data_IF_502064252184
#
_entry.id   IF_502064252184
#
_cell.length_a   1.000
_cell.length_b   1.000
_cell.length_c   1.000
_cell.angle_alpha   90.00
_cell.angle_beta   90.00
_cell.angle_gamma   90.00
#
_symmetry.space_group_name_H-M   'P 1'
#
loop_
_entity.id
_entity.type
_entity.pdbx_description
1 polymer ?
#
# COMPACT_ATOMS: atom_id res chain seq x y z
N UNK A 1 55.67 -24.41 -46.29
CA UNK A 1 54.70 -24.84 -46.19
C UNK A 1 54.12 -23.94 -45.05
N UNK A 2 52.54 -23.02 -45.90
CA UNK A 2 52.19 -22.40 -44.49
C UNK A 2 50.60 -22.93 -44.87
N UNK A 3 49.78 -23.50 -43.35
CA UNK A 3 49.11 -23.97 -43.83
C UNK A 3 47.98 -22.87 -43.12
N UNK A 4 46.78 -22.22 -44.02
CA UNK A 4 46.28 -20.92 -43.77
C UNK A 4 44.80 -21.31 -43.30
N UNK A 5 44.69 -21.15 -41.60
CA UNK A 5 43.33 -21.43 -41.24
C UNK A 5 42.33 -20.82 -41.52
N UNK A 6 41.53 -20.98 -42.45
CA UNK A 6 40.46 -19.86 -42.52
C UNK A 6 39.42 -19.84 -41.57
N UNK A 7 39.18 -19.01 -40.86
CA UNK A 7 38.21 -19.31 -39.85
C UNK A 7 36.86 -18.85 -40.56
N UNK A 8 35.80 -20.12 -40.54
CA UNK A 8 34.66 -19.63 -40.64
C UNK A 8 33.73 -18.60 -40.01
N UNK A 9 33.49 -17.58 -40.44
CA UNK A 9 32.88 -16.59 -39.72
C UNK A 9 31.27 -17.45 -39.79
N UNK A 10 31.03 -17.46 -38.21
CA UNK A 10 29.87 -17.58 -37.60
C UNK A 10 28.04 -16.85 -38.34
N UNK A 11 27.70 -17.25 -38.73
CA UNK A 11 26.60 -16.37 -39.22
C UNK A 11 25.58 -16.54 -38.27
N UNK A 12 25.01 -15.51 -37.31
CA UNK A 12 23.92 -15.68 -36.69
C UNK A 12 22.82 -15.32 -37.41
N UNK A 13 21.58 -16.45 -37.50
CA UNK A 13 20.72 -16.22 -37.69
C UNK A 13 19.78 -14.88 -36.93
N UNK A 14 19.09 -13.97 -37.95
CA UNK A 14 18.22 -12.55 -37.36
C UNK A 14 17.67 -12.59 -36.30
N UNK A 15 16.89 -13.98 -35.82
CA UNK A 15 15.88 -14.32 -34.80
C UNK A 15 16.66 -14.81 -33.45
N UNK A 16 18.25 -15.01 -34.20
CA UNK A 16 19.11 -15.61 -32.84
C UNK A 16 19.26 -14.17 -32.35
N UNK A 17 19.51 -13.34 -32.87
CA UNK A 17 20.31 -11.35 -32.25
C UNK A 17 18.82 -11.20 -31.42
N UNK A 18 17.69 -11.13 -31.69
CA UNK A 18 16.90 -10.86 -30.94
C UNK A 18 16.31 -11.37 -29.86
N UNK A 19 16.95 -12.81 -29.51
CA UNK A 19 16.40 -13.41 -28.34
C UNK A 19 17.95 -12.88 -27.09
N UNK A 20 18.63 -12.39 -27.44
CA UNK A 20 19.49 -11.64 -26.96
C UNK A 20 19.19 -9.99 -26.01
N UNK A 21 18.39 -9.53 -26.80
CA UNK A 21 18.04 -7.89 -26.30
C UNK A 21 17.13 -8.19 -25.26
N UNK A 22 16.33 -8.94 -25.43
CA UNK A 22 15.23 -8.97 -24.18
C UNK A 22 15.66 -9.01 -23.20
N UNK A 23 16.13 -8.05 -21.75
CA UNK A 23 16.15 -8.80 -20.65
C UNK A 23 14.87 -9.13 -20.15
N UNK A 24 15.26 -10.48 -19.55
CA UNK A 24 14.98 -11.31 -18.91
C UNK A 24 14.63 -10.78 -17.94
N UNK A 25 13.86 -9.55 -17.27
CA UNK A 25 13.74 -9.24 -16.05
C UNK A 25 13.06 -11.24 -15.08
N UNK A 26 13.89 -10.98 -14.05
CA UNK A 26 13.65 -12.21 -13.47
C UNK A 26 12.10 -12.31 -13.34
N UNK A 27 11.19 -13.27 -13.82
CA UNK A 27 9.83 -13.43 -13.44
C UNK A 27 9.74 -13.44 -11.79
N UNK A 28 9.63 -12.34 -10.83
CA UNK A 28 9.36 -12.11 -9.76
C UNK A 28 7.94 -12.88 -9.65
N UNK A 29 7.60 -13.77 -8.36
CA UNK A 29 6.54 -14.67 -8.37
C UNK A 29 5.85 -13.09 -7.50
N UNK A 30 5.10 -12.26 -7.85
CA UNK A 30 4.59 -11.56 -7.14
C UNK A 30 3.60 -12.10 -6.24
N UNK A 31 3.95 -11.64 -4.96
CA UNK A 31 3.56 -12.10 -3.89
C UNK A 31 2.11 -12.66 -3.70
N UNK A 32 1.30 -13.36 -3.96
CA UNK A 32 0.00 -14.03 -4.63
C UNK A 32 -1.17 -13.10 -3.58
N UNK A 33 -1.74 -11.96 -3.20
CA UNK A 33 -2.90 -12.07 -2.94
C UNK A 33 -3.21 -13.66 -2.44
N UNK A 34 -4.04 -14.44 -1.10
CA UNK A 34 -4.38 -15.21 -0.86
C UNK A 34 -5.84 -14.90 -1.32
N UNK A 35 -6.49 -16.11 -1.41
CA UNK A 35 -7.99 -15.99 -2.55
C UNK A 35 -8.92 -15.92 -0.87
N UNK A 36 -9.57 -14.82 -1.07
CA UNK A 36 -10.90 -14.35 0.00
C UNK A 36 -12.14 -14.47 -0.77
N UNK A 37 -13.18 -15.61 0.02
CA UNK A 37 -14.44 -15.51 -0.18
C UNK A 37 -14.96 -14.07 -0.36
N UNK A 38 -14.60 -13.14 0.35
CA UNK A 38 -15.28 -11.87 0.54
C UNK A 38 -14.50 -10.90 0.13
N UNK A 39 -14.20 -9.46 -0.35
CA UNK A 39 -13.85 -8.49 -0.14
C UNK A 39 -12.72 -8.40 0.71
N UNK A 40 -11.48 -8.09 0.91
CA UNK A 40 -10.51 -7.97 1.87
C UNK A 40 -9.55 -7.01 1.33
N UNK A 41 -9.09 -5.87 1.90
CA UNK A 41 -7.71 -5.19 2.02
C UNK A 41 -6.72 -5.52 3.15
N UNK A 42 -5.56 -5.68 2.22
CA UNK A 42 -4.17 -5.68 2.90
C UNK A 42 -3.82 -4.55 3.57
N UNK A 43 -3.91 -3.65 4.80
CA UNK A 43 -3.68 -2.90 5.46
C UNK A 43 -3.33 -2.85 6.88
N UNK A 44 -2.67 -1.04 7.06
CA UNK A 44 -1.87 -0.73 8.60
C UNK A 44 -3.09 -0.32 9.22
N UNK A 45 -3.53 -0.93 10.32
CA UNK A 45 -4.78 -0.47 10.79
C UNK A 45 -3.77 0.94 11.92
N UNK A 46 -4.41 1.63 11.98
CA UNK A 46 -4.13 2.67 13.42
C UNK A 46 -4.94 3.03 14.00
N UNK A 47 -4.76 2.89 15.23
CA UNK A 47 -5.22 3.55 16.51
C UNK A 47 -5.91 4.62 16.60
N UNK A 48 -7.12 4.94 16.87
CA UNK A 48 -7.83 5.95 16.58
C UNK A 48 -7.20 7.61 17.87
N UNK A 49 -7.00 7.15 18.79
CA UNK A 49 -6.33 8.06 19.88
C UNK A 49 -4.87 8.44 19.79
N UNK A 50 -4.17 7.84 19.05
CA UNK A 50 -2.85 7.68 18.27
C UNK A 50 -3.03 9.04 17.14
N UNK A 51 -3.99 8.94 16.11
CA UNK A 51 -4.26 9.55 14.86
C UNK A 51 -4.44 10.84 15.47
N UNK A 52 -5.51 11.04 16.08
CA UNK A 52 -5.88 12.27 17.68
C UNK A 52 -4.76 13.07 18.14
N UNK A 53 -3.84 12.10 19.00
CA UNK A 53 -2.55 12.54 19.30
C UNK A 53 -1.57 13.42 18.53
N UNK A 54 -1.42 12.86 17.20
CA UNK A 54 -0.82 13.14 15.89
C UNK A 54 -1.02 14.65 15.62
N UNK A 55 -2.66 14.84 15.03
CA UNK A 55 -3.28 15.58 14.49
C UNK A 55 -3.25 16.67 15.48
N UNK A 56 -3.38 16.61 16.79
CA UNK A 56 -2.67 17.50 18.03
C UNK A 56 -1.74 18.46 17.93
N UNK A 57 -0.71 17.86 17.79
CA UNK A 57 0.27 17.95 18.07
C UNK A 57 0.68 18.63 16.44
N UNK A 58 0.45 18.42 15.52
CA UNK A 58 0.64 19.13 14.48
C UNK A 58 -0.11 20.23 14.22
N UNK A 59 -1.01 20.27 14.01
CA UNK A 59 -2.06 21.96 14.74
C UNK A 59 -2.59 21.65 15.78
N UNK A 60 -2.41 22.57 16.92
CA UNK A 60 -2.87 22.98 17.82
C UNK A 60 -4.21 23.35 18.65
N UNK A 61 -5.04 24.14 16.93
CA UNK A 61 -6.09 24.69 17.10
C UNK A 61 -6.95 23.17 16.36
N UNK A 62 -6.62 22.31 16.29
CA UNK A 62 -7.35 20.82 16.20
C UNK A 62 -8.08 21.01 17.59
N UNK A 63 -7.72 21.04 18.45
CA UNK A 63 -8.46 21.16 20.30
C UNK A 63 -9.43 22.28 20.62
N UNK A 64 -8.91 23.30 19.84
CA UNK A 64 -10.08 24.50 20.35
C UNK A 64 -11.41 24.06 19.02
N UNK A 65 -10.44 23.25 18.00
CA UNK A 65 -12.43 23.27 17.08
C UNK A 65 -12.97 21.86 17.62
N UNK A 66 -12.56 21.10 18.22
CA UNK A 66 -12.87 19.74 18.87
C UNK A 66 -13.80 20.66 20.69
N UNK A 67 -12.91 21.49 20.85
CA UNK A 67 -13.98 21.80 21.72
C UNK A 67 -15.18 22.28 21.76
N UNK A 68 -15.21 23.09 20.69
CA UNK A 68 -16.12 24.12 20.25
C UNK A 68 -17.24 23.27 19.51
N UNK A 69 -17.05 22.27 18.45
CA UNK A 69 -17.48 21.20 18.24
C UNK A 69 -18.31 20.00 17.77
N UNK A 70 -17.03 19.28 18.70
CA UNK A 70 -17.11 18.00 19.75
C UNK A 70 -17.15 16.90 18.41
N UNK A 71 -17.29 15.47 18.95
CA UNK A 71 -16.81 14.29 17.79
C UNK A 71 -16.71 14.29 16.68
N UNK A 72 -17.48 15.24 16.12
CA UNK A 72 -17.50 15.35 14.32
C UNK A 72 -16.12 16.27 13.67
N UNK A 73 -15.49 16.98 14.86
CA UNK A 73 -14.27 17.47 14.54
C UNK A 73 -12.96 16.68 15.21
N UNK A 74 -13.23 15.81 15.97
CA UNK A 74 -12.52 14.64 16.47
C UNK A 74 -12.29 13.82 15.35
N UNK A 75 -13.14 13.63 14.50
CA UNK A 75 -12.79 12.35 13.53
C UNK A 75 -12.94 12.75 12.33
N UNK A 76 -12.88 14.29 11.81
CA UNK A 76 -12.44 14.88 10.82
C UNK A 76 -10.77 15.30 11.01
N UNK A 77 -10.73 15.48 11.92
CA UNK A 77 -9.00 15.93 12.16
C UNK A 77 -7.89 14.64 11.99
N UNK A 78 -8.75 12.93 12.85
CA UNK A 78 -8.34 11.90 12.59
C UNK A 78 -8.12 11.65 10.81
N UNK A 79 -9.42 11.82 10.23
CA UNK A 79 -9.41 11.49 8.89
C UNK A 79 -8.28 12.05 7.88
N UNK A 80 -7.82 13.45 8.38
CA UNK A 80 -7.12 14.17 7.59
C UNK A 80 -5.79 13.89 7.76
N UNK A 81 -5.47 13.46 8.77
CA UNK A 81 -4.19 12.64 9.15
C UNK A 81 -4.04 11.73 8.96
N UNK A 82 -4.78 10.65 8.65
CA UNK A 82 -4.91 9.61 7.94
C UNK A 82 -4.57 9.95 5.93
N UNK A 83 -5.23 10.74 5.78
CA UNK A 83 -5.09 11.26 4.33
C UNK A 83 -3.61 11.22 4.28
N UNK A 84 -2.78 12.50 5.16
CA UNK A 84 -1.62 12.98 5.06
C UNK A 84 -0.69 11.65 5.01
N UNK A 85 -0.86 10.61 6.07
CA UNK A 85 0.09 9.41 6.13
C UNK A 85 0.12 8.48 4.63
N UNK A 86 -1.39 8.29 4.42
CA UNK A 86 -1.60 7.81 2.83
C UNK A 86 -0.28 8.25 1.95
N UNK A 87 -1.08 9.51 1.72
CA UNK A 87 0.14 10.26 0.73
C UNK A 87 1.52 10.29 0.89
N UNK A 88 1.90 10.33 2.04
CA UNK A 88 3.78 9.80 2.35
C UNK A 88 3.58 8.08 1.98
N UNK A 89 2.67 6.89 1.95
CA UNK A 89 3.10 5.94 1.98
C UNK A 89 3.20 5.81 -0.07
N UNK A 90 2.38 6.35 -0.49
CA UNK A 90 2.33 6.60 -1.76
C UNK A 90 3.44 6.96 -2.30
N UNK A 91 4.66 7.93 -1.60
CA UNK A 91 5.73 7.78 -2.26
C UNK A 91 6.67 6.59 -2.26
N UNK A 92 6.04 5.45 -1.72
CA UNK A 92 6.87 4.45 -1.74
C UNK A 92 6.54 3.09 -1.84
N UNK A 93 4.61 2.97 -2.00
CA UNK A 93 4.19 2.30 -2.64
C UNK A 93 2.79 3.04 -3.08
N UNK A 94 3.08 3.22 -4.58
CA UNK A 94 1.95 4.15 -5.11
C UNK A 94 0.22 3.68 -5.12
N UNK A 95 0.66 2.30 -4.84
CA UNK A 95 -1.22 1.58 -4.95
C UNK A 95 -1.63 1.76 -3.53
N UNK A 96 -0.90 2.54 -2.42
CA UNK A 96 -1.54 2.81 -0.78
C UNK A 96 -2.94 3.90 -1.07
N UNK A 97 -3.67 3.32 -0.18
CA UNK A 97 -4.89 4.07 -0.27
C UNK A 97 -5.46 4.48 1.05
N UNK A 98 -6.35 5.38 1.66
CA UNK A 98 -7.10 5.66 2.31
C UNK A 98 -8.21 4.93 2.15
N UNK A 99 -8.50 4.10 3.49
CA UNK A 99 -10.02 3.92 3.29
C UNK A 99 -10.69 4.70 4.17
N UNK A 100 -11.96 5.35 3.32
CA UNK A 100 -13.04 6.02 3.74
C UNK A 100 -14.10 4.85 4.46
N UNK A 101 -14.00 4.21 5.60
CA UNK A 101 -15.15 3.79 5.73
C UNK A 101 -16.37 5.01 6.29
N UNK A 102 -17.64 4.75 5.26
CA UNK A 102 -18.41 5.07 5.57
C UNK A 102 -19.07 5.05 7.01
N UNK A 103 -19.65 5.69 8.10
CA UNK A 103 -20.00 5.62 9.54
C UNK A 103 -21.78 4.98 9.37
N UNK A 104 -21.85 5.06 8.13
CA UNK A 104 -23.09 4.40 7.67
C UNK A 104 -23.31 2.76 8.14
N UNK A 105 -22.08 1.98 7.74
CA UNK A 105 -22.16 0.75 7.30
C UNK A 105 -21.02 0.50 7.96
N UNK A 106 -20.64 0.84 9.28
CA UNK A 106 -19.40 0.38 10.30
C UNK A 106 -19.36 1.26 11.57
N UNK A 107 -19.70 0.63 12.52
CA UNK A 107 -19.51 0.44 14.11
C UNK A 107 -18.48 1.66 14.25
N UNK A 108 -17.31 1.70 14.27
CA UNK A 108 -16.42 2.55 13.95
C UNK A 108 -15.88 2.24 12.90
N UNK A 109 -15.46 4.22 12.36
CA UNK A 109 -14.74 3.78 11.18
C UNK A 109 -12.87 3.71 11.34
N UNK A 110 -12.49 1.94 11.23
CA UNK A 110 -11.28 1.59 11.09
C UNK A 110 -10.23 2.89 10.39
N UNK A 111 -9.62 3.11 10.97
CA UNK A 111 -8.64 3.82 10.05
C UNK A 111 -7.12 3.37 9.71
N UNK A 112 -7.03 3.09 8.59
CA UNK A 112 -6.27 2.81 8.03
C UNK A 112 -5.56 3.25 7.03
N UNK A 113 -4.60 2.33 6.69
CA UNK A 113 -3.68 3.11 5.09
C UNK A 113 -3.58 1.67 4.38
N UNK A 114 -4.37 1.23 3.24
CA UNK A 114 -4.50 0.08 2.24
C UNK A 114 -3.70 -0.04 1.56
N UNK A 115 -2.96 -1.12 1.82
CA UNK A 115 -1.55 -1.35 0.71
C UNK A 115 -1.98 -2.42 -0.49
N UNK A 116 -2.85 -2.69 -0.30
CA UNK A 116 -3.61 -4.23 -1.69
C UNK A 116 -4.78 -4.21 -1.10
N UNK A 117 -5.60 -4.61 -2.20
CA UNK A 117 -7.24 -5.29 -2.49
C UNK A 117 -7.84 -6.76 -2.80
N UNK A 118 -8.17 -7.17 -2.87
CA UNK A 118 -8.89 -8.41 -3.60
C UNK A 118 -9.93 -8.08 -4.81
N UNK A 119 -10.24 -7.01 -4.57
CA UNK A 119 -11.30 -6.71 -5.41
C UNK A 119 -11.13 -5.63 -6.78
N UNK A 120 -10.01 -4.83 -6.87
CA UNK A 120 -9.56 -4.35 -7.79
C UNK A 120 -8.50 -4.85 -8.01
N UNK A 121 -8.86 -4.82 -9.46
CA UNK A 121 -7.07 -5.25 -10.21
C UNK A 121 -5.41 -4.87 -9.78
N UNK A 122 -5.99 -3.57 -9.94
CA UNK A 122 -4.66 -2.55 -9.93
C UNK A 122 -3.83 -2.83 -8.34
N UNK A 123 -4.86 -2.94 -7.25
CA UNK A 123 -4.51 -2.92 -5.92
C UNK A 123 -4.28 -4.84 -5.71
N UNK A 124 -4.21 -5.11 -6.46
CA UNK A 124 -3.88 -6.69 -6.05
C UNK A 124 -2.43 -7.44 -5.95
N UNK A 125 -1.45 -6.31 -5.88
CA UNK A 125 -0.41 -6.81 -5.72
C UNK A 125 0.52 -6.46 -3.99
N UNK A 126 1.26 -6.78 -3.22
CA UNK A 126 1.43 -6.72 -1.69
C UNK A 126 2.84 -5.57 -1.95
N UNK A 127 3.30 -5.13 -1.22
CA UNK A 127 4.79 -4.35 -1.09
C UNK A 127 5.29 -5.82 -0.63
N UNK A 128 7.00 -5.44 -1.20
CA UNK A 128 7.79 -6.29 -0.47
C UNK A 128 7.54 -6.17 0.93
N UNK A 129 8.33 -7.24 1.72
CA UNK A 129 8.80 -7.21 3.19
C UNK A 129 10.04 -5.45 3.63
N UNK A 130 10.88 -5.00 2.28
CA UNK A 130 11.47 -3.76 2.65
C UNK A 130 10.45 -2.72 1.73
N UNK A 131 9.59 -2.42 1.49
CA UNK A 131 8.60 -1.77 1.03
C UNK A 131 8.04 -1.20 2.37
N UNK A 132 7.44 -2.45 2.86
CA UNK A 132 6.55 -1.82 4.02
C UNK A 132 7.48 -1.96 5.28
N UNK A 133 8.59 -2.03 5.08
CA UNK A 133 9.47 -1.52 6.37
C UNK A 133 9.86 0.02 5.91
N UNK A 134 9.95 0.64 4.90
CA UNK A 134 10.43 1.92 4.99
C UNK A 134 8.78 2.71 4.93
N UNK A 135 7.83 2.32 4.56
CA UNK A 135 6.90 2.49 4.63
C UNK A 135 6.64 2.84 6.62
N UNK A 136 6.65 1.96 7.34
CA UNK A 136 6.34 2.11 8.54
C UNK A 136 7.95 3.05 9.08
N UNK A 137 8.64 2.84 8.80
CA UNK A 137 9.57 3.96 9.02
C UNK A 137 9.73 5.47 8.66
N UNK A 138 8.94 5.85 7.65
CA UNK A 138 8.80 6.95 6.63
C UNK A 138 7.30 7.56 7.96
N UNK A 139 6.19 7.07 8.27
CA UNK A 139 5.13 7.50 8.55
C UNK A 139 5.61 7.24 10.36
N UNK A 140 6.33 6.82 10.67
CA UNK A 140 7.06 6.72 11.99
C UNK A 140 5.62 5.55 13.08
N UNK A 141 5.38 4.29 12.30
CA UNK A 141 4.45 3.27 12.91
C UNK A 141 5.23 2.50 13.47
N UNK A 142 5.83 1.68 13.44
CA UNK A 142 6.57 0.66 13.92
C UNK A 142 6.01 0.26 15.74
N UNK A 143 5.66 0.69 16.09
CA UNK A 143 4.99 0.38 17.57
C UNK A 143 3.46 -0.69 17.41
N UNK A 144 3.81 -1.59 18.21
CA UNK A 144 2.66 -2.99 18.08
C UNK A 144 1.13 -2.38 18.12
N UNK A 145 0.82 -1.46 18.43
CA UNK A 145 -0.41 -0.41 18.43
C UNK A 145 -0.79 -0.39 16.99
N UNK A 146 0.40 -0.79 15.54
CA UNK A 146 -0.10 -0.57 14.39
C UNK A 146 0.16 -1.74 13.81
N UNK A 147 -1.22 -2.59 13.78
CA UNK A 147 -1.69 -3.77 13.13
C UNK A 147 -1.41 -4.08 11.90
N UNK A 148 -0.61 -5.17 11.00
CA UNK A 148 -1.08 -5.24 9.82
C UNK A 148 -1.59 -6.39 9.25
N UNK A 149 -2.70 -6.26 8.77
CA UNK A 149 -2.94 -7.40 8.57
C UNK A 149 -5.02 -7.37 7.15
N UNK A 150 -4.96 -8.80 6.89
CA UNK A 150 -6.37 -8.23 6.21
C UNK A 150 -7.56 -8.29 6.92
N UNK A 151 -7.91 -6.98 6.53
CA UNK A 151 -9.41 -6.63 7.45
C UNK A 151 -10.35 -6.87 5.90
N UNK A 152 -11.75 -7.32 6.54
CA UNK A 152 -12.86 -7.54 5.88
C UNK A 152 -13.30 -5.71 6.00
N UNK A 153 -13.95 -5.49 7.14
CA UNK A 153 -14.22 -4.59 7.51
C UNK A 153 -14.17 -2.78 6.50
N UNK A 154 -13.45 -3.12 5.78
CA UNK A 154 -13.34 -1.76 4.65
C UNK A 154 -13.91 -1.82 3.50
N UNK A 155 -15.08 -2.95 3.81
CA UNK A 155 -15.90 -2.93 2.24
C UNK A 155 -17.33 -3.38 2.88
N UNK A 156 -18.23 -2.41 2.43
CA UNK A 156 -20.01 -2.37 3.25
C UNK A 156 -19.95 -3.95 3.19
N UNK A 157 -21.06 -4.14 4.02
CA UNK A 157 -21.38 -5.76 3.84
C UNK A 157 -22.93 -5.98 2.80
N UNK A 158 -22.68 -5.24 2.03
CA UNK A 158 -23.82 -4.97 0.79
C UNK A 158 -23.51 -5.82 -0.09
N UNK A 159 -22.72 -6.80 -0.17
CA UNK A 159 -21.52 -7.27 -1.42
C UNK A 159 -21.74 -8.74 -0.73
N UNK A 160 -23.08 -9.27 -0.03
CA UNK A 160 -23.13 -10.98 0.09
C UNK A 160 -24.89 -10.79 -0.23
#
# INVERSE_FOLDING_TARGET
MSTEHKAKAVHFNVDTALSVTTHSRPLRKKSQIPTFSSPRAYAIAMPFDEMLARAKKENPDVQKLIDERGLRQEIAAVNLMVAKLCDKACEIWPNAFMVLVDERYFRAPLQCIGLADNTHRINRTLPTADELQQIRDRLDINGAEFKLGWYRDMYPDQHI
#
